data_IF_737372724216
#
_entry.id   IF_737372724216
#
_cell.length_a   1.000
_cell.length_b   1.000
_cell.length_c   1.000
_cell.angle_alpha   90.00
_cell.angle_beta   90.00
_cell.angle_gamma   90.00
#
_symmetry.space_group_name_H-M   'P 1'
#
loop_
_entity.id
_entity.type
_entity.pdbx_description
1 polymer ?
#
# COMPACT_ATOMS: atom_id res chain seq x y z
N UNK A 1 25.56 12.09 -7.00
CA UNK A 1 24.54 11.37 -7.47
C UNK A 1 23.20 11.84 -7.86
N UNK A 2 22.63 11.64 -9.25
CA UNK A 2 20.96 12.00 -9.24
C UNK A 2 20.36 11.80 -8.16
N UNK A 3 19.21 12.59 -8.35
CA UNK A 3 18.04 12.03 -7.24
C UNK A 3 16.81 11.77 -7.82
N UNK A 4 17.02 11.24 -8.89
CA UNK A 4 16.24 10.65 -10.20
C UNK A 4 16.83 10.01 -11.17
N UNK A 5 16.13 8.58 -11.21
CA UNK A 5 16.69 8.14 -12.25
C UNK A 5 16.22 7.81 -13.96
N UNK A 6 15.24 8.77 -13.74
CA UNK A 6 13.72 8.88 -14.85
C UNK A 6 14.30 10.30 -14.95
N UNK A 7 15.12 11.30 -15.14
CA UNK A 7 14.98 12.68 -14.89
C UNK A 7 13.73 13.61 -14.35
N UNK A 8 12.81 13.26 -13.37
CA UNK A 8 11.72 13.55 -13.54
C UNK A 8 12.00 14.31 -11.99
N UNK A 9 13.20 14.95 -11.68
CA UNK A 9 13.23 16.19 -10.91
C UNK A 9 14.03 17.17 -12.01
N UNK A 10 13.82 18.59 -11.79
CA UNK A 10 14.72 19.34 -12.53
C UNK A 10 14.64 20.78 -11.91
N UNK A 11 15.73 21.36 -11.75
CA UNK A 11 15.89 22.66 -10.99
C UNK A 11 15.16 24.15 -11.86
N UNK A 12 14.70 24.70 -11.14
CA UNK A 12 13.52 25.54 -11.52
C UNK A 12 13.92 26.76 -10.51
N UNK A 13 14.61 28.08 -10.71
CA UNK A 13 15.21 28.94 -9.76
C UNK A 13 15.68 28.59 -8.87
N UNK A 14 16.39 27.80 -8.70
CA UNK A 14 17.44 27.50 -7.83
C UNK A 14 16.58 26.24 -7.11
N UNK A 15 15.20 26.16 -7.36
CA UNK A 15 15.00 24.91 -6.16
C UNK A 15 14.64 23.51 -7.35
N UNK A 16 14.92 22.17 -6.55
CA UNK A 16 14.52 21.39 -7.28
C UNK A 16 12.92 20.70 -7.32
N UNK A 17 11.86 20.82 -8.03
CA UNK A 17 10.46 20.78 -8.76
C UNK A 17 10.73 18.93 -9.24
N UNK A 18 9.46 18.42 -8.32
CA UNK A 18 9.22 17.17 -9.78
C UNK A 18 8.49 18.05 -11.12
N UNK A 19 8.85 16.82 -11.86
CA UNK A 19 7.80 16.99 -12.71
C UNK A 19 6.98 15.98 -12.90
N UNK A 20 5.78 16.27 -12.82
CA UNK A 20 4.31 15.15 -13.09
C UNK A 20 4.99 14.42 -13.56
N UNK A 21 4.58 14.79 -15.34
CA UNK A 21 4.39 14.11 -16.41
C UNK A 21 5.64 13.05 -16.33
N UNK A 22 6.62 13.25 -15.67
CA UNK A 22 7.90 12.12 -15.91
C UNK A 22 7.96 11.70 -14.34
N UNK A 23 7.12 11.64 -13.34
CA UNK A 23 7.45 10.85 -12.24
C UNK A 23 6.82 9.60 -12.25
N UNK A 24 7.32 8.75 -11.37
CA UNK A 24 6.45 7.38 -11.17
C UNK A 24 6.43 6.81 -9.93
N UNK A 25 6.56 8.11 -9.41
CA UNK A 25 6.18 8.15 -7.84
C UNK A 25 7.11 7.38 -6.78
N UNK A 26 8.03 6.87 -7.27
CA UNK A 26 9.01 6.14 -6.32
C UNK A 26 9.40 6.86 -4.81
N UNK A 27 9.03 8.20 -5.14
CA UNK A 27 9.27 8.94 -3.64
C UNK A 27 11.01 8.99 -3.46
N UNK A 28 12.29 8.84 -4.41
CA UNK A 28 13.60 8.71 -4.30
C UNK A 28 14.11 9.68 -4.01
N UNK A 29 13.39 11.06 -4.18
CA UNK A 29 13.26 12.63 -4.51
C UNK A 29 13.49 12.74 -3.27
N UNK A 30 12.25 12.47 -2.03
CA UNK A 30 11.80 12.75 -0.95
C UNK A 30 12.91 12.01 -0.19
N UNK A 31 13.45 10.81 -0.10
CA UNK A 31 13.80 10.15 0.89
C UNK A 31 15.62 10.87 0.38
N UNK A 32 16.28 10.67 -0.10
CA UNK A 32 17.46 11.94 -0.50
C UNK A 32 17.75 13.54 -0.51
N UNK A 33 16.31 14.02 0.16
CA UNK A 33 16.33 15.20 0.05
C UNK A 33 17.12 15.46 1.72
N UNK A 34 18.35 16.14 1.73
CA UNK A 34 18.84 16.52 2.21
C UNK A 34 18.28 17.88 3.36
N UNK A 35 17.27 18.57 2.70
CA UNK A 35 16.62 19.90 3.30
C UNK A 35 15.06 19.52 3.46
N UNK A 36 14.26 18.10 3.63
CA UNK A 36 13.46 18.01 3.81
C UNK A 36 12.12 18.84 2.74
N UNK A 37 12.84 19.30 1.80
CA UNK A 37 12.00 20.57 0.94
C UNK A 37 10.45 20.01 0.19
N UNK A 38 10.19 18.58 0.25
CA UNK A 38 9.49 17.96 -0.49
C UNK A 38 8.97 17.01 1.46
N UNK A 39 7.43 17.82 0.49
CA UNK A 39 6.37 16.68 1.21
C UNK A 39 5.88 16.13 0.45
N UNK A 40 5.08 14.60 1.17
CA UNK A 40 4.12 13.74 0.88
C UNK A 40 2.65 13.99 0.83
N UNK A 41 1.72 14.16 0.41
CA UNK A 41 0.16 14.54 0.69
C UNK A 41 0.18 13.75 1.66
N UNK A 42 -0.48 13.97 2.27
CA UNK A 42 -1.07 13.65 4.53
C UNK A 42 -2.29 13.69 4.56
N UNK A 43 -2.77 11.97 4.14
CA UNK A 43 -3.90 11.88 4.28
C UNK A 43 -4.72 11.61 5.35
N UNK A 44 -3.91 11.31 6.84
CA UNK A 44 -4.37 11.61 7.99
C UNK A 44 -5.49 12.73 8.52
N UNK A 45 -5.33 14.10 8.33
CA UNK A 45 -6.82 14.66 8.48
C UNK A 45 -8.12 14.49 7.77
N UNK A 46 -8.08 13.61 6.71
CA UNK A 46 -9.27 12.85 6.24
C UNK A 46 -9.99 11.83 6.92
N UNK A 47 -8.64 11.36 7.42
CA UNK A 47 -9.22 10.04 7.81
C UNK A 47 -9.86 10.55 9.11
N UNK A 48 -8.84 11.55 10.23
CA UNK A 48 -9.47 11.55 11.55
C UNK A 48 -10.99 12.42 11.11
N UNK A 49 -11.28 13.57 9.65
CA UNK A 49 -12.38 13.61 9.53
C UNK A 49 -13.92 12.59 9.30
N UNK A 50 -13.28 11.05 8.90
CA UNK A 50 -14.22 10.35 8.34
C UNK A 50 -14.47 9.13 10.28
N UNK A 51 -13.34 9.48 11.16
CA UNK A 51 -13.57 8.67 12.19
C UNK A 51 -14.50 9.61 12.83
N UNK A 52 -14.27 10.97 12.91
CA UNK A 52 -15.12 12.08 13.81
C UNK A 52 -16.75 11.92 13.37
N UNK A 53 -16.92 11.96 11.85
CA UNK A 53 -18.26 11.75 11.25
C UNK A 53 -18.92 10.32 11.63
N UNK A 54 -18.52 9.99 12.08
CA UNK A 54 -19.14 8.52 12.27
C UNK A 54 -18.61 7.85 11.19
N UNK A 55 -18.28 7.33 10.42
CA UNK A 55 -18.05 6.66 9.60
C UNK A 55 -17.26 5.76 9.44
N UNK A 56 -18.09 4.55 9.09
CA UNK A 56 -16.84 3.14 9.82
C UNK A 56 -15.55 2.89 9.01
N UNK A 57 -14.77 3.41 9.73
CA UNK A 57 -13.55 3.13 9.33
C UNK A 57 -12.68 2.32 9.44
N UNK A 58 -12.16 1.51 8.41
CA UNK A 58 -11.46 -0.02 7.87
C UNK A 58 -10.24 0.35 7.61
N UNK A 59 -9.62 -0.34 7.80
CA UNK A 59 -8.23 -0.67 7.32
C UNK A 59 -7.40 -2.05 7.12
N UNK A 60 -6.61 -1.97 5.61
CA UNK A 60 -5.72 -2.96 5.06
C UNK A 60 -4.83 -2.26 5.16
N UNK A 61 -3.53 -3.25 6.27
CA UNK A 61 -2.64 -3.57 6.58
C UNK A 61 -1.83 -3.88 5.55
N UNK A 62 -1.04 -3.31 4.81
CA UNK A 62 0.30 -3.96 4.67
C UNK A 62 1.07 -5.08 5.20
N UNK A 63 1.82 -6.08 4.44
CA UNK A 63 2.05 -7.38 4.73
C UNK A 63 3.83 -6.99 5.84
N UNK A 64 4.54 -6.22 5.05
CA UNK A 64 5.57 -5.84 5.80
C UNK A 64 5.53 -4.74 6.94
N UNK A 65 4.24 -4.74 7.56
CA UNK A 65 3.85 -4.06 9.12
C UNK A 65 4.74 -4.52 10.42
N UNK A 66 4.48 -6.20 10.13
CA UNK A 66 5.29 -6.71 11.33
C UNK A 66 7.26 -6.31 11.22
N UNK A 67 7.87 -6.10 10.08
CA UNK A 67 8.76 -6.04 10.25
C UNK A 67 9.34 -4.22 10.15
N UNK A 68 8.53 -3.49 10.58
CA UNK A 68 8.60 -2.02 10.71
C UNK A 68 8.08 -1.90 11.84
N UNK A 69 6.75 -1.94 12.55
CA UNK A 69 6.33 -1.74 13.76
C UNK A 69 6.84 -3.00 15.12
N UNK A 70 7.75 -3.96 14.78
CA UNK A 70 7.79 -4.82 15.27
C UNK A 70 7.20 -5.96 16.05
N UNK A 71 5.66 -5.53 15.39
CA UNK A 71 4.33 -6.75 15.95
C UNK A 71 4.74 -7.72 15.51
N UNK A 72 4.03 -8.88 16.86
CA UNK A 72 4.46 -10.32 16.36
C UNK A 72 3.27 -11.08 15.65
N UNK A 73 1.54 -10.61 15.68
CA UNK A 73 0.60 -10.96 15.58
C UNK A 73 0.38 -9.54 14.69
N UNK A 74 -0.98 -10.27 13.88
CA UNK A 74 -2.09 -9.21 13.25
C UNK A 74 -2.57 -8.37 14.35
N UNK A 75 -3.40 -9.30 15.37
CA UNK A 75 -3.87 -8.56 16.18
C UNK A 75 -3.35 -7.51 17.14
N UNK A 76 -2.09 -7.61 17.51
CA UNK A 76 -1.39 -6.41 17.72
C UNK A 76 -1.94 -4.75 16.94
N UNK A 77 -1.99 -5.34 15.65
CA UNK A 77 -2.32 -3.95 14.98
C UNK A 77 -3.31 -3.72 14.66
N UNK A 78 -4.50 -4.65 15.14
CA UNK A 78 -5.75 -4.38 15.37
C UNK A 78 -6.32 -3.05 16.44
N UNK A 79 -5.51 -3.87 17.50
CA UNK A 79 -5.75 -3.30 18.96
C UNK A 79 -5.35 -1.73 18.58
N UNK A 80 -3.95 -1.16 18.25
CA UNK A 80 -3.55 -0.26 18.12
C UNK A 80 -4.25 0.88 16.98
N UNK A 81 -4.96 -0.10 15.89
CA UNK A 81 -5.86 1.23 15.47
C UNK A 81 -7.36 0.93 16.15
N UNK A 82 -7.47 0.26 16.58
CA UNK A 82 -8.95 -0.08 17.26
C UNK A 82 -8.81 1.21 18.11
N UNK A 83 -7.86 1.54 19.25
CA UNK A 83 -7.33 2.68 20.06
C UNK A 83 -7.18 4.08 19.31
N UNK A 84 -6.87 4.07 17.60
CA UNK A 84 -7.16 5.15 16.74
C UNK A 84 -8.72 5.34 16.65
N UNK A 85 -9.15 4.74 16.52
CA UNK A 85 -11.00 4.90 16.07
C UNK A 85 -11.35 4.25 14.67
N UNK A 86 -10.19 3.21 14.22
CA UNK A 86 -10.99 2.32 12.95
C UNK A 86 -11.37 1.11 14.06
N UNK A 87 -12.40 0.81 12.79
CA UNK A 87 -13.66 -0.46 13.45
C UNK A 87 -13.04 -1.37 12.73
N UNK A 88 -12.32 -1.61 11.80
CA UNK A 88 -11.82 -2.89 12.17
C UNK A 88 -10.30 -3.02 11.05
N UNK A 89 -9.66 -3.56 10.98
CA UNK A 89 -8.53 -4.07 10.10
C UNK A 89 -7.86 -5.39 9.89
N UNK A 90 -7.98 -5.39 8.60
CA UNK A 90 -7.38 -6.80 7.83
C UNK A 90 -6.04 -6.57 6.87
N UNK A 91 -5.43 -7.87 6.77
CA UNK A 91 -4.05 -8.09 6.43
C UNK A 91 -4.20 -7.72 4.84
N UNK A 92 -3.04 -7.30 3.84
CA UNK A 92 -3.53 -7.17 2.90
C UNK A 92 -2.77 -8.33 1.82
N UNK A 93 -2.31 -9.67 2.78
CA UNK A 93 -1.74 -10.62 2.83
C UNK A 93 -3.16 -11.63 1.82
N UNK A 94 -4.54 -11.26 2.50
CA UNK A 94 -5.59 -11.84 1.94
C UNK A 94 -6.31 -11.05 0.15
N UNK A 95 -5.28 -10.08 0.20
CA UNK A 95 -5.40 -9.68 -1.41
C UNK A 95 -4.41 -10.04 -1.91
N UNK A 96 -3.33 -9.94 -1.86
CA UNK A 96 -2.30 -10.85 -2.39
C UNK A 96 -1.99 -12.17 -2.41
N UNK A 97 -2.68 -12.68 -1.49
CA UNK A 97 -3.36 -14.57 -2.05
C UNK A 97 -3.95 -14.64 -3.06
N UNK A 98 -4.97 -13.67 -2.98
CA UNK A 98 -5.94 -13.33 -3.90
C UNK A 98 -5.58 -12.92 -5.50
N UNK A 99 -4.55 -12.16 -5.61
CA UNK A 99 -3.66 -11.49 -6.73
C UNK A 99 -2.75 -12.36 -7.20
N UNK A 100 -2.30 -13.87 -6.32
CA UNK A 100 -1.26 -14.56 -6.71
C UNK A 100 -2.29 -16.11 -7.30
N UNK A 101 -3.02 -15.98 -6.77
CA UNK A 101 -3.60 -17.24 -7.78
C UNK A 101 -4.08 -16.67 -9.33
N UNK A 102 -4.59 -15.81 -9.14
CA UNK A 102 -5.42 -15.25 -10.63
C UNK A 102 -4.66 -15.24 -11.47
N UNK A 103 -3.30 -14.68 -10.86
CA UNK A 103 -1.89 -14.16 -11.77
C UNK A 103 -1.01 -15.46 -12.77
N UNK A 104 -1.36 -16.53 -11.79
CA UNK A 104 -0.49 -17.62 -11.87
C UNK A 104 -1.77 -18.56 -12.79
N UNK A 105 -2.79 -18.50 -12.63
CA UNK A 105 -4.09 -18.61 -13.72
C UNK A 105 -3.88 -18.28 -15.02
N UNK A 106 -3.60 -16.39 -14.81
CA UNK A 106 -3.09 -15.90 -16.19
C UNK A 106 -2.13 -16.30 -16.62
N UNK A 107 -1.03 -16.38 -16.15
CA UNK A 107 0.28 -16.86 -16.62
C UNK A 107 0.40 -18.07 -17.44
N UNK A 108 -0.59 -19.32 -17.35
CA UNK A 108 -1.01 -20.06 -17.85
C UNK A 108 -1.86 -20.20 -19.11
N UNK A 109 -2.62 -19.78 -18.44
CA UNK A 109 -3.69 -19.20 -19.99
C UNK A 109 -3.27 -18.77 -21.35
N UNK A 110 -2.09 -17.63 -20.49
CA UNK A 110 -1.56 -16.48 -22.05
C UNK A 110 -0.55 -16.82 -22.33
N UNK A 111 0.29 -17.76 -22.91
CA UNK A 111 1.41 -18.21 -23.36
C UNK A 111 1.89 -17.34 -24.45
N UNK A 112 0.87 -17.05 -24.68
CA UNK A 112 1.14 -15.43 -26.03
C UNK A 112 1.69 -13.93 -25.67
N UNK A 113 1.38 -13.69 -24.50
CA UNK A 113 2.19 -12.77 -23.70
C UNK A 113 2.94 -12.61 -22.90
N UNK A 114 3.54 -13.97 -22.82
CA UNK A 114 4.86 -14.19 -22.44
C UNK A 114 6.23 -13.14 -22.89
N UNK A 115 7.43 -12.60 -22.09
CA UNK A 115 6.83 -12.45 -20.60
C UNK A 115 5.57 -11.94 -19.93
N UNK A 116 5.52 -12.34 -18.57
CA UNK A 116 3.92 -11.78 -18.00
C UNK A 116 4.49 -10.79 -17.16
N UNK A 117 4.67 -9.38 -17.00
CA UNK A 117 4.77 -8.64 -16.07
C UNK A 117 3.91 -8.32 -15.10
N UNK A 118 4.31 -8.50 -13.33
CA UNK A 118 3.42 -7.91 -12.34
C UNK A 118 3.31 -6.41 -12.29
N UNK A 119 1.72 -6.29 -12.07
CA UNK A 119 1.11 -5.28 -12.19
C UNK A 119 1.03 -4.52 -10.69
N UNK A 120 1.13 -5.41 -9.53
CA UNK A 120 0.47 -5.23 -8.37
C UNK A 120 2.16 -3.82 -7.61
N UNK A 121 2.87 -3.71 -8.46
CA UNK A 121 3.81 -2.39 -8.11
C UNK A 121 3.72 -1.48 -8.88
N UNK A 122 2.54 -0.14 -8.49
CA UNK A 122 2.35 1.14 -8.86
C UNK A 122 3.67 1.76 -9.64
N UNK A 123 5.23 1.97 -9.11
CA UNK A 123 6.15 2.04 -9.80
C UNK A 123 6.27 1.72 -11.07
N UNK A 124 5.98 0.00 -10.82
CA UNK A 124 6.19 -0.23 -12.27
C UNK A 124 5.44 -0.41 -13.32
N UNK A 125 4.31 -0.15 -12.62
CA UNK A 125 3.26 -0.01 -13.90
C UNK A 125 3.07 1.43 -14.80
N UNK A 126 3.42 2.44 -13.42
CA UNK A 126 4.08 3.72 -14.19
C UNK A 126 5.00 4.03 -15.02
N UNK A 127 5.85 3.04 -14.89
CA UNK A 127 7.27 3.26 -15.64
C UNK A 127 7.01 2.57 -16.91
N UNK A 128 6.35 1.62 -16.70
CA UNK A 128 6.01 0.76 -18.30
C UNK A 128 5.24 1.89 -19.20
N UNK A 129 3.97 2.53 -18.55
CA UNK A 129 3.32 3.42 -19.34
C UNK A 129 3.68 4.71 -19.58
N UNK A 130 4.98 5.33 -18.95
CA UNK A 130 5.39 6.40 -19.34
C UNK A 130 6.98 6.16 -20.06
N UNK A 131 7.56 5.34 -20.23
CA UNK A 131 8.79 5.22 -20.25
C UNK A 131 9.07 3.58 -21.33
N UNK A 132 8.53 2.76 -21.35
CA UNK A 132 8.07 1.52 -21.87
C UNK A 132 6.90 0.95 -22.55
N UNK A 133 6.33 1.94 -23.32
CA UNK A 133 4.73 1.53 -23.49
C UNK A 133 4.93 0.30 -24.42
N UNK A 134 5.82 -0.09 -24.96
CA UNK A 134 5.94 -1.42 -25.93
C UNK A 134 5.70 -2.38 -24.95
N UNK A 135 6.09 -2.43 -23.83
CA UNK A 135 5.52 -3.41 -22.70
C UNK A 135 4.57 -3.63 -22.06
N UNK A 136 3.11 -2.37 -22.26
CA UNK A 136 2.08 -2.13 -21.60
C UNK A 136 1.52 -3.93 -22.31
N UNK A 137 1.58 -4.62 -23.53
CA UNK A 137 1.09 -5.90 -23.92
C UNK A 137 1.12 -7.14 -22.88
N UNK A 138 2.59 -6.67 -22.44
CA UNK A 138 3.50 -8.03 -21.48
C UNK A 138 2.93 -7.32 -19.27
N UNK A 139 2.38 -6.81 -19.71
CA UNK A 139 1.37 -6.17 -18.33
C UNK A 139 0.61 -6.94 -17.74
N UNK A 140 0.27 -7.86 -16.44
CA UNK A 140 -0.83 -8.46 -16.08
C UNK A 140 -1.82 -7.29 -16.05
N UNK A 141 -3.05 -7.85 -16.46
CA UNK A 141 -4.68 -6.50 -16.54
C UNK A 141 -5.24 -7.13 -15.09
N UNK A 142 -4.47 -6.94 -13.95
CA UNK A 142 -4.80 -7.30 -12.85
C UNK A 142 -4.59 -6.32 -11.77
N UNK A 143 -5.32 -5.92 -10.57
CA UNK A 143 -5.52 -5.06 -9.69
C UNK A 143 -3.92 -5.43 -8.39
N UNK A 144 -4.00 -4.12 -8.18
CA UNK A 144 -2.90 -4.91 -6.84
C UNK A 144 -3.90 -5.09 -5.78
N UNK A 145 -2.98 -5.90 -4.80
CA UNK A 145 -3.52 -6.35 -3.54
C UNK A 145 -4.10 -5.36 -2.66
N UNK A 146 -3.76 -4.28 -2.76
CA UNK A 146 -4.60 -3.30 -2.22
C UNK A 146 -5.86 -2.88 -2.25
N UNK A 147 -6.17 -2.93 -3.86
CA UNK A 147 -6.82 -2.41 -4.52
C UNK A 147 -7.96 -4.32 -3.97
N UNK A 148 -7.77 -5.07 -4.77
CA UNK A 148 -8.35 -6.28 -4.49
C UNK A 148 -8.74 -6.59 -3.16
N UNK A 149 -8.03 -6.33 -1.75
CA UNK A 149 -8.09 -5.99 -0.36
C UNK A 149 -9.20 -5.37 -0.16
N UNK A 150 -8.96 -4.05 -0.58
CA UNK A 150 -10.04 -2.86 -0.33
C UNK A 150 -11.43 -3.50 -0.67
N UNK A 151 -12.00 -3.52 -1.63
CA UNK A 151 -13.34 -4.24 -2.54
C UNK A 151 -13.71 -5.52 -1.32
N UNK A 152 -12.76 -6.43 -0.96
CA UNK A 152 -13.39 -7.45 -0.24
C UNK A 152 -13.62 -6.99 1.26
N UNK A 153 -12.95 -5.83 1.79
CA UNK A 153 -13.17 -5.02 3.32
C UNK A 153 -14.62 -3.90 2.53
N UNK A 154 -14.70 -3.93 1.52
CA UNK A 154 -16.34 -3.13 1.53
C UNK A 154 -16.93 -4.10 1.47
N UNK A 155 -16.63 -5.06 0.91
CA UNK A 155 -18.26 -6.59 0.51
C UNK A 155 -18.24 -6.62 1.96
N UNK A 156 -17.29 -6.97 3.30
CA UNK A 156 -17.22 -7.55 4.42
C UNK A 156 -17.74 -6.51 5.55
N UNK A 157 -17.90 -5.37 5.28
CA UNK A 157 -17.54 -4.40 6.18
C UNK A 157 -18.86 -3.08 5.93
N UNK A 158 -19.58 -3.08 4.85
CA UNK A 158 -20.55 -2.18 4.16
C UNK A 158 -20.02 -1.61 3.02
N UNK A 159 -20.53 -0.86 1.60
CA UNK A 159 -19.77 -0.63 0.41
C UNK A 159 -19.55 1.06 0.40
N UNK A 160 -20.64 1.45 1.58
CA UNK A 160 -20.11 2.74 2.33
C UNK A 160 -18.91 3.10 3.32
N UNK A 161 -18.21 2.04 3.63
CA UNK A 161 -16.83 2.02 5.07
C UNK A 161 -16.38 3.03 4.37
N UNK A 162 -15.29 3.72 5.21
CA UNK A 162 -14.43 4.14 4.50
C UNK A 162 -12.76 3.53 4.84
N UNK A 163 -12.22 2.85 3.60
CA UNK A 163 -11.18 2.26 3.35
C UNK A 163 -10.07 3.07 3.24
N UNK A 164 -9.18 2.22 4.46
CA UNK A 164 -7.59 2.86 5.01
C UNK A 164 -6.63 1.57 4.12
N UNK A 165 -5.61 2.17 3.10
CA UNK A 165 -4.40 1.38 2.79
C UNK A 165 -3.64 1.93 3.47
N UNK A 166 -3.09 1.12 5.05
CA UNK A 166 -1.96 1.17 5.60
C UNK A 166 -0.52 0.86 4.66
N UNK A 167 0.56 1.27 4.80
CA UNK A 167 1.54 0.40 3.76
C UNK A 167 2.72 1.39 3.75
N UNK A 168 4.03 0.61 2.80
CA UNK A 168 4.86 1.48 2.77
C UNK A 168 5.44 2.39 1.87
N UNK A 169 4.39 2.00 1.32
CA UNK A 169 4.40 3.17 -0.49
C UNK A 169 3.82 3.97 -0.57
N UNK A 170 4.41 5.09 -0.60
CA UNK A 170 3.75 6.36 -1.14
C UNK A 170 3.38 6.14 -2.59
N UNK A 171 3.71 5.50 -3.84
CA UNK A 171 3.25 5.41 -4.99
C UNK A 171 1.90 4.94 -4.72
N UNK A 172 1.21 4.00 -4.14
CA UNK A 172 0.01 3.71 -3.58
C UNK A 172 -0.95 5.01 -3.54
N UNK A 173 -0.69 5.97 -3.03
CA UNK A 173 -1.24 7.45 -3.11
C UNK A 173 -1.88 7.94 -4.74
N UNK A 174 -0.82 7.49 -4.92
CA UNK A 174 -1.43 7.91 -6.58
C UNK A 174 -2.30 6.76 -7.13
N UNK A 175 -1.72 5.21 -6.80
CA UNK A 175 -2.46 4.49 -7.57
C UNK A 175 -3.92 4.92 -7.36
N UNK A 176 -4.36 4.59 -5.70
CA UNK A 176 -6.10 5.17 -5.27
C UNK A 176 -6.15 6.03 -6.24
N UNK A 177 -5.89 6.65 -7.03
CA UNK A 177 -6.74 8.27 -7.71
C UNK A 177 -6.92 7.70 -9.34
N UNK A 178 -6.27 6.35 -9.36
CA UNK A 178 -6.66 6.01 -10.55
C UNK A 178 -8.27 5.63 -11.14
N UNK A 179 -8.87 6.08 -12.13
CA UNK A 179 -10.26 6.04 -12.28
C UNK A 179 -10.67 4.28 -12.25
N UNK A 180 -9.79 3.55 -13.01
CA UNK A 180 -10.42 2.07 -12.72
C UNK A 180 -10.41 1.62 -11.72
N UNK A 181 -10.04 1.84 -10.23
CA UNK A 181 -9.80 1.47 -8.69
C UNK A 181 -10.62 2.80 -7.28
N UNK A 182 -11.50 3.44 -8.14
CA UNK A 182 -11.78 4.23 -7.11
C UNK A 182 -12.65 4.17 -6.36
N UNK A 183 -13.69 2.37 -6.32
CA UNK A 183 -14.41 1.91 -5.88
C UNK A 183 -13.75 1.00 -4.63
N UNK A 184 -12.41 1.08 -4.72
CA UNK A 184 -11.41 0.74 -3.44
C UNK A 184 -10.80 1.15 -2.27
N UNK A 185 -10.25 2.08 -2.35
CA UNK A 185 -9.23 2.84 -1.23
C UNK A 185 -9.90 4.07 -1.22
N UNK A 186 -10.37 4.75 0.37
CA UNK A 186 -10.69 6.34 0.12
C UNK A 186 -8.98 7.34 0.28
N UNK A 187 -8.77 6.49 1.21
CA UNK A 187 -7.50 7.24 1.99
C UNK A 187 -5.72 6.22 1.92
N UNK A 188 -4.97 6.45 1.89
CA UNK A 188 -3.57 5.80 2.04
C UNK A 188 -2.80 6.68 3.13
N UNK A 189 -2.37 6.10 3.99
CA UNK A 189 -1.52 6.20 4.73
C UNK A 189 -0.44 5.32 4.79
N UNK A 190 1.00 6.17 5.31
CA UNK A 190 1.88 5.28 5.25
C UNK A 190 2.35 5.03 6.63
N UNK A 191 3.48 3.96 6.81
CA UNK A 191 4.03 3.55 8.27
C UNK A 191 4.46 4.86 9.11
N UNK A 192 5.47 5.70 8.26
CA UNK A 192 5.74 6.52 9.01
C UNK A 192 4.47 7.61 9.10
N UNK A 193 3.62 8.00 8.56
CA UNK A 193 2.42 8.80 8.67
C UNK A 193 1.71 7.92 10.07
N UNK A 194 1.35 6.91 9.66
CA UNK A 194 0.49 5.99 11.29
C UNK A 194 1.77 6.00 12.64
N UNK A 195 2.84 5.89 12.04
CA UNK A 195 3.83 6.09 13.51
C UNK A 195 3.83 7.25 14.01
N UNK A 196 3.58 8.64 12.97
CA UNK A 196 3.50 9.86 14.04
C UNK A 196 2.53 9.94 14.36
N UNK A 197 1.63 9.49 14.62
CA UNK A 197 -0.02 9.69 14.43
C UNK A 197 -0.11 9.01 15.96
N UNK A 198 0.68 7.43 16.00
CA UNK A 198 0.54 6.90 17.28
C UNK A 198 1.41 7.47 18.43
N UNK A 199 2.48 8.20 18.03
CA UNK A 199 3.43 8.88 18.71
C UNK A 199 2.85 10.41 19.69
N UNK A 200 1.83 10.86 18.60
CA UNK A 200 1.01 12.04 18.66
C UNK A 200 0.01 11.80 19.72
N UNK A 201 -1.06 10.48 19.58
CA UNK A 201 -2.08 9.76 20.67
C UNK A 201 -1.63 9.62 22.11
N UNK A 202 -0.49 9.43 22.45
CA UNK A 202 0.22 9.11 23.39
C UNK A 202 0.18 7.56 23.80
N UNK A 203 0.33 7.20 25.19
CA UNK A 203 0.57 5.60 25.92
C UNK A 203 -0.49 4.84 25.92
N UNK A 204 -1.85 5.53 25.62
CA UNK A 204 -2.89 4.45 25.66
C UNK A 204 -2.98 3.81 24.24
N UNK A 205 -2.08 3.55 23.00
CA UNK A 205 -2.22 2.74 21.68
C UNK A 205 -0.83 2.05 22.52
N UNK A 206 0.23 2.34 22.85
CA UNK A 206 1.14 1.39 23.27
C UNK A 206 0.77 0.46 24.70
N UNK A 207 -0.07 0.54 25.62
CA UNK A 207 -0.81 -0.49 26.41
C UNK A 207 -1.84 -1.10 25.39
N UNK A 208 -1.89 -1.37 24.54
CA UNK A 208 -3.01 -2.04 24.09
C UNK A 208 -2.13 -3.06 23.33
N UNK A 209 -1.04 -3.45 23.30
CA UNK A 209 -0.22 -4.47 22.46
C UNK A 209 0.47 -5.42 23.85
N UNK A 210 0.06 -5.10 25.51
CA UNK A 210 0.52 -5.93 26.64
C UNK A 210 -0.31 -7.24 26.90
N UNK A 211 -1.27 -6.73 26.40
CA UNK A 211 -2.59 -7.74 26.78
C UNK A 211 -2.05 -9.60 25.67
N UNK A 212 -1.04 -9.87 25.92
CA UNK A 212 -1.51 -11.60 25.90
C UNK A 212 -1.95 -12.11 24.34
N UNK A 213 -1.59 -13.38 24.33
CA UNK A 213 -1.19 -14.51 23.21
C UNK A 213 -2.98 -14.33 22.43
N UNK A 214 -2.79 -13.77 21.08
CA UNK A 214 -4.05 -13.28 20.49
C UNK A 214 -4.18 -14.34 19.18
N UNK A 215 -4.81 -15.37 19.04
CA UNK A 215 -4.57 -16.25 17.35
C UNK A 215 -4.75 -14.91 16.47
N UNK A 216 -3.22 -15.34 15.83
CA UNK A 216 -3.41 -14.69 14.52
C UNK A 216 -4.33 -15.10 13.31
N UNK A 217 -4.27 -14.03 12.28
CA UNK A 217 -5.63 -14.29 11.38
C UNK A 217 -5.10 -15.40 10.49
N UNK A 218 -5.63 -16.27 10.32
CA UNK A 218 -5.73 -17.31 9.11
C UNK A 218 -5.07 -16.55 7.82
N UNK A 219 -4.21 -16.80 7.23
CA UNK A 219 -3.84 -16.59 5.87
C UNK A 219 -2.90 -17.63 5.66
N UNK A 220 -2.94 -17.72 4.04
CA UNK A 220 -1.48 -18.19 3.58
C UNK A 220 -0.01 -17.37 4.29
N UNK A 221 0.32 -18.69 4.65
CA UNK A 221 1.90 -17.82 5.13
C UNK A 221 2.70 -17.46 3.80
N UNK A 222 2.88 -18.00 2.24
CA UNK A 222 3.50 -17.17 1.30
C UNK A 222 2.91 -16.17 0.52
N UNK A 223 1.78 -15.81 1.21
CA UNK A 223 1.09 -14.35 1.12
C UNK A 223 1.79 -13.37 1.86
N UNK A 224 2.20 -13.44 2.86
CA UNK A 224 2.78 -12.46 4.03
C UNK A 224 3.89 -12.49 3.32
N UNK A 225 4.84 -13.43 2.68
CA UNK A 225 6.26 -13.08 1.84
C UNK A 225 5.86 -11.81 0.86
N UNK A 226 4.69 -11.23 0.37
CA UNK A 226 4.30 -10.68 -0.90
C UNK A 226 5.54 -9.37 -1.05
N UNK A 227 6.01 -8.53 0.60
CA UNK A 227 6.85 -7.64 0.30
C UNK A 227 8.60 -7.93 -0.14
N UNK A 228 8.93 -9.56 -0.44
CA UNK A 228 9.97 -9.70 -0.30
C UNK A 228 10.53 -9.76 -1.77
N UNK A 229 11.32 -9.36 -2.70
CA UNK A 229 11.67 -9.59 -3.86
C UNK A 229 12.18 -11.07 -3.86
N UNK A 230 11.22 -11.52 -4.97
CA UNK A 230 11.34 -12.93 -5.88
C UNK A 230 10.75 -14.14 -5.05
N UNK A 231 10.32 -13.33 -3.39
CA UNK A 231 8.98 -14.72 -2.66
C UNK A 231 7.88 -14.78 -3.29
N UNK A 232 7.36 -13.90 -4.09
CA UNK A 232 6.22 -14.12 -4.95
C UNK A 232 6.24 -15.38 -6.07
N UNK A 233 7.72 -15.78 -6.34
CA UNK A 233 8.16 -16.73 -7.39
C UNK A 233 8.16 -18.02 -6.46
N UNK A 234 9.13 -17.88 -5.85
CA UNK A 234 9.68 -18.61 -4.65
C UNK A 234 8.77 -20.88 -4.89
N UNK A 235 9.27 -21.56 -4.65
CA UNK A 235 8.23 -22.48 -4.61
C UNK A 235 7.12 -23.13 -3.48
N UNK A 236 6.25 -22.83 -3.50
CA UNK A 236 5.31 -23.13 -2.31
C UNK A 236 5.83 -24.47 -1.70
N UNK A 237 6.03 -24.62 -0.39
CA UNK A 237 6.40 -25.56 0.41
C UNK A 237 5.47 -26.97 0.69
#
# INVERSE_FOLDING_TARGET
MSASAFKAVKVHDGQAQVVPELCVACASCVRVCPQEAKSIRDDRPAIVEAIRSGRKVVASVATSSPAFFGIRTFAEMEKMLSALGFAAAGETAYGAEMVARVHREYVEAHPERHPIITSSCPVVVNLIERYYPDLIPHLAPLVSPMVAHGRTLRQRHGEDAYVVFIGPCIAKKQEMCRDEVADAIDAVLTFTELQEWIEAEGSAVRSATDDGDTADVQVDPDARLFPIEGAWWAPRA
#
